data_IF_225397450679
#
_entry.id   IF_225397450679
#
_cell.length_a   1.000
_cell.length_b   1.000
_cell.length_c   1.000
_cell.angle_alpha   90.00
_cell.angle_beta   90.00
_cell.angle_gamma   90.00
#
_symmetry.space_group_name_H-M   'P 1'
#
loop_
_entity.id
_entity.type
_entity.pdbx_description
1 polymer ?
#
# COMPACT_ATOMS: atom_id res chain seq x y z
N UNK A 1 -19.87 -7.27 -1.36
CA UNK A 1 -19.22 -7.44 -0.55
C UNK A 1 -17.77 -7.93 -0.92
N UNK A 2 -17.37 -7.98 -2.38
CA UNK A 2 -16.01 -8.39 -2.52
C UNK A 2 -15.34 -7.11 -3.28
N UNK A 3 -16.16 -6.06 -3.77
CA UNK A 3 -15.79 -4.90 -4.04
C UNK A 3 -14.70 -3.88 -3.69
N UNK A 4 -14.35 -4.49 -2.55
CA UNK A 4 -13.45 -3.71 -1.43
C UNK A 4 -12.15 -4.07 -2.15
N UNK A 5 -11.99 -5.18 -2.34
CA UNK A 5 -10.77 -5.61 -2.85
C UNK A 5 -9.90 -5.01 -3.71
N UNK A 6 -11.44 -4.30 -4.49
CA UNK A 6 -10.38 -3.34 -5.55
C UNK A 6 -10.09 -2.39 -5.51
N UNK A 7 -10.73 -1.78 -4.66
CA UNK A 7 -9.71 -0.52 -3.72
C UNK A 7 -8.49 -0.35 -4.01
N UNK A 8 -7.27 -1.42 -3.51
CA UNK A 8 -5.88 -1.10 -3.37
C UNK A 8 -5.57 -1.83 -4.61
N UNK A 9 -6.56 -2.54 -5.31
CA UNK A 9 -6.04 -2.67 -7.45
C UNK A 9 -5.89 -1.70 -7.75
N UNK A 10 -7.08 -1.10 -8.13
CA UNK A 10 -7.15 0.19 -8.58
C UNK A 10 -5.74 1.33 -9.12
N UNK A 11 -5.37 1.83 -7.92
CA UNK A 11 -4.20 2.48 -8.42
C UNK A 11 -2.95 1.79 -8.58
N UNK A 12 -2.74 0.34 -9.02
CA UNK A 12 -1.97 -0.45 -9.31
C UNK A 12 -2.38 -0.64 -11.12
N UNK A 13 -3.36 -1.08 -10.97
CA UNK A 13 -3.95 -0.67 -12.65
C UNK A 13 -3.36 0.75 -13.51
N UNK A 14 -3.64 1.77 -12.21
CA UNK A 14 -3.51 3.26 -12.75
C UNK A 14 -1.78 3.29 -13.18
N UNK A 15 -1.06 2.76 -12.23
CA UNK A 15 0.79 1.88 -12.55
C UNK A 15 1.02 1.27 -13.63
N UNK A 16 0.61 0.35 -14.01
CA UNK A 16 0.03 -0.41 -15.19
C UNK A 16 -0.07 0.29 -16.55
N UNK A 17 -1.32 1.43 -16.46
CA UNK A 17 -1.83 2.16 -18.02
C UNK A 17 -0.72 3.45 -17.82
N UNK A 18 0.34 3.45 -16.76
CA UNK A 18 1.01 4.65 -17.32
C UNK A 18 2.42 3.51 -17.87
N UNK A 19 2.78 2.69 -17.55
CA UNK A 19 3.75 2.05 -17.80
C UNK A 19 3.77 1.50 -18.78
N UNK A 20 2.74 0.98 -19.30
CA UNK A 20 2.60 0.05 -21.11
C UNK A 20 2.02 0.88 -21.92
N UNK A 21 2.59 1.19 -22.74
CA UNK A 21 3.36 1.57 -24.34
C UNK A 21 3.69 3.08 -24.43
N UNK A 22 3.51 3.34 -26.08
CA UNK A 22 4.53 4.28 -26.46
C UNK A 22 4.55 5.70 -26.11
N UNK A 23 6.11 6.31 -25.72
CA UNK A 23 6.20 7.55 -25.89
C UNK A 23 5.82 8.93 -25.87
N UNK A 24 5.07 8.42 -27.15
CA UNK A 24 4.17 9.41 -27.76
C UNK A 24 2.77 9.69 -27.49
N UNK A 25 2.36 8.66 -26.36
CA UNK A 25 0.85 8.63 -25.75
C UNK A 25 1.32 9.11 -24.13
N UNK A 26 2.12 9.06 -23.32
CA UNK A 26 2.65 9.19 -21.95
C UNK A 26 1.44 10.43 -21.15
N UNK A 27 1.64 11.56 -21.90
CA UNK A 27 0.29 12.01 -21.25
C UNK A 27 -1.12 12.26 -21.50
N UNK A 28 -1.42 11.28 -22.49
CA UNK A 28 -2.97 10.93 -22.21
C UNK A 28 -3.32 9.96 -21.18
N UNK A 29 -2.28 8.99 -21.20
CA UNK A 29 -1.91 7.73 -20.33
C UNK A 29 -1.77 8.58 -18.84
N UNK A 30 -1.04 9.42 -18.77
CA UNK A 30 -1.03 10.06 -17.41
C UNK A 30 -2.57 10.16 -16.60
N UNK A 31 -3.18 11.29 -17.53
CA UNK A 31 -4.52 11.39 -17.11
C UNK A 31 -5.65 10.54 -17.29
N UNK A 32 -5.73 9.16 -18.11
CA UNK A 32 -6.22 8.27 -17.98
C UNK A 32 -6.13 7.56 -16.82
N UNK A 33 -5.04 7.45 -16.39
CA UNK A 33 -4.66 6.53 -14.73
C UNK A 33 -4.69 7.61 -14.11
N UNK A 34 -5.19 8.78 -13.99
CA UNK A 34 -6.05 9.69 -12.93
C UNK A 34 -7.67 8.73 -12.45
N UNK A 35 -8.32 8.54 -13.61
CA UNK A 35 -9.53 8.15 -13.09
C UNK A 35 -9.16 7.20 -12.47
N UNK A 36 -8.73 5.79 -12.29
CA UNK A 36 -8.77 4.85 -11.46
C UNK A 36 -8.50 5.02 -9.94
N UNK A 37 -7.49 5.86 -10.15
CA UNK A 37 -6.71 6.66 -8.77
C UNK A 37 -8.11 7.53 -7.86
N UNK A 38 -8.74 8.05 -8.90
CA UNK A 38 -10.18 8.70 -8.53
C UNK A 38 -10.88 7.67 -7.87
N UNK A 39 -11.42 6.46 -8.91
CA UNK A 39 -12.73 5.43 -8.14
C UNK A 39 -12.03 5.00 -6.76
N UNK A 40 -10.59 4.67 -6.46
CA UNK A 40 -10.19 4.11 -5.49
C UNK A 40 -10.36 4.88 -4.53
N UNK A 41 -10.75 6.38 -4.62
CA UNK A 41 -10.79 7.52 -3.76
C UNK A 41 -12.77 7.13 -3.16
N UNK A 42 -13.41 7.33 -4.30
CA UNK A 42 -14.85 6.86 -4.19
C UNK A 42 -14.44 5.79 -3.18
N UNK A 43 -14.16 4.20 -4.04
CA UNK A 43 -14.25 3.18 -3.36
C UNK A 43 -13.86 3.47 -1.83
N UNK A 44 -12.74 3.80 -1.39
CA UNK A 44 -12.58 4.50 0.01
C UNK A 44 -13.95 4.65 1.26
N UNK A 45 -14.59 5.49 0.19
CA UNK A 45 -15.75 6.26 1.11
C UNK A 45 -16.74 5.29 1.20
N UNK A 46 -16.99 4.39 0.13
CA UNK A 46 -18.06 3.34 0.07
C UNK A 46 -17.55 2.44 1.22
N UNK A 47 -16.36 2.31 1.25
CA UNK A 47 -15.71 1.13 2.69
C UNK A 47 -16.01 1.45 3.35
N UNK A 48 -15.82 2.92 4.04
CA UNK A 48 -16.11 3.66 5.00
C UNK A 48 -17.43 4.17 5.31
N UNK A 49 -18.61 4.36 4.78
CA UNK A 49 -19.40 4.18 5.02
C UNK A 49 -20.13 2.83 4.94
N UNK A 50 -19.84 1.72 4.38
CA UNK A 50 -20.48 0.30 4.98
C UNK A 50 -19.56 -0.07 6.17
N UNK A 51 -18.88 -0.17 6.73
CA UNK A 51 -18.11 -0.39 7.90
C UNK A 51 -18.43 0.50 9.14
N UNK A 52 -18.99 1.36 8.74
CA UNK A 52 -19.68 2.82 9.78
C UNK A 52 -21.10 1.88 10.06
N UNK A 53 -21.83 1.57 9.11
CA UNK A 53 -23.05 0.76 9.00
C UNK A 53 -23.34 -0.66 9.22
N UNK A 54 -22.69 -1.53 9.17
CA UNK A 54 -22.82 -2.99 9.05
C UNK A 54 -21.51 -3.66 9.97
N UNK A 55 -21.10 -3.01 10.05
CA UNK A 55 -19.23 -3.27 10.86
C UNK A 55 -18.20 -3.98 10.21
N UNK A 56 -16.88 -4.45 10.40
CA UNK A 56 -15.90 -4.32 10.21
C UNK A 56 -15.78 -5.68 8.72
N UNK A 57 -15.53 -5.69 7.69
CA UNK A 57 -15.47 -6.25 6.68
C UNK A 57 -13.97 -7.25 6.88
N UNK A 58 -14.13 -8.52 7.11
CA UNK A 58 -13.21 -10.02 6.80
C UNK A 58 -13.11 -10.41 5.96
N UNK A 59 -12.28 -10.43 5.15
CA UNK A 59 -12.38 -11.49 4.01
C UNK A 59 -10.71 -12.45 3.92
N UNK A 60 -10.99 -13.05 4.25
CA UNK A 60 -10.02 -14.49 4.07
C UNK A 60 -9.25 -14.84 2.55
N UNK A 61 -8.14 -14.88 2.09
CA UNK A 61 -7.61 -15.26 0.56
C UNK A 61 -7.18 -16.81 0.98
N UNK A 62 -6.44 -16.96 2.04
CA UNK A 62 -5.60 -18.06 2.34
C UNK A 62 -5.70 -18.15 3.68
N UNK A 63 -6.08 -19.73 4.26
CA UNK A 63 -5.97 -20.52 5.30
C UNK A 63 -4.81 -21.43 5.66
N UNK A 64 -4.44 -21.79 6.24
CA UNK A 64 -2.62 -22.45 6.47
C UNK A 64 -3.66 -23.38 7.32
N UNK A 65 -4.67 -23.81 7.55
CA UNK A 65 -4.97 -24.95 8.13
C UNK A 65 -4.89 -26.33 7.28
N UNK A 66 -5.11 -26.19 5.90
CA UNK A 66 -4.60 -26.77 5.08
C UNK A 66 -3.24 -27.44 5.21
N UNK A 67 -2.05 -26.99 5.47
CA UNK A 67 -0.62 -27.48 5.15
C UNK A 67 0.21 -27.44 6.46
N UNK A 68 1.17 -28.31 6.65
CA UNK A 68 2.00 -28.80 7.40
C UNK A 68 3.31 -28.02 8.05
N UNK A 69 3.65 -26.50 6.97
CA UNK A 69 4.38 -26.05 7.05
C UNK A 69 3.29 -24.61 8.20
N UNK A 70 4.47 -23.48 8.78
CA UNK A 70 3.75 -22.61 9.39
C UNK A 70 3.07 -21.81 8.57
N UNK A 71 2.61 -21.65 7.81
CA UNK A 71 1.98 -20.75 6.61
C UNK A 71 1.11 -19.54 7.85
N UNK A 72 1.12 -18.25 7.20
CA UNK A 72 0.25 -17.17 8.02
C UNK A 72 -1.02 -16.72 7.10
N UNK A 73 -2.11 -16.84 7.60
CA UNK A 73 -3.50 -16.46 7.13
C UNK A 73 -3.87 -15.24 6.61
N UNK A 74 -3.62 -15.24 4.85
CA UNK A 74 -3.57 -13.80 4.10
C UNK A 74 -5.05 -13.59 4.24
N UNK A 75 -4.98 -12.14 4.36
CA UNK A 75 -6.59 -11.78 4.75
C UNK A 75 -6.17 -10.24 4.61
N UNK A 76 -7.80 -9.54 4.29
CA UNK A 76 -7.80 -8.04 4.45
C UNK A 76 -8.84 -8.18 5.73
N UNK A 77 -8.58 -7.31 6.41
CA UNK A 77 -9.12 -6.89 7.69
C UNK A 77 -9.63 -5.61 7.72
N UNK A 78 -10.73 -4.79 7.25
CA UNK A 78 -11.03 -3.59 7.14
C UNK A 78 -12.25 -3.11 8.34
N UNK A 79 -11.60 -2.50 9.53
CA UNK A 79 -12.36 -1.68 10.10
C UNK A 79 -12.20 -0.24 9.98
N UNK A 80 -13.09 0.30 11.36
CA UNK A 80 -13.35 1.30 10.85
C UNK A 80 -12.23 2.90 11.34
N UNK A 81 -11.15 1.84 11.72
CA UNK A 81 -10.00 2.66 11.27
C UNK A 81 -9.24 2.06 10.35
N UNK A 82 -9.42 1.62 9.78
CA UNK A 82 -8.47 1.21 8.54
C UNK A 82 -9.28 1.48 7.72
N UNK A 83 -10.45 2.12 7.33
CA UNK A 83 -11.00 2.60 6.57
C UNK A 83 -11.30 4.11 6.37
N UNK A 84 -10.92 5.04 7.57
CA UNK A 84 -10.48 6.22 7.90
C UNK A 84 -9.37 6.60 6.69
N UNK A 85 -8.43 5.31 7.24
CA UNK A 85 -6.93 5.48 6.81
C UNK A 85 -6.70 5.36 5.24
N UNK A 86 -7.66 4.22 4.37
CA UNK A 86 -8.17 4.05 3.23
C UNK A 86 -8.64 5.61 2.63
N UNK A 87 -9.69 6.38 2.91
CA UNK A 87 -9.79 7.66 2.78
C UNK A 87 -8.80 8.15 2.67
N UNK A 88 -7.95 8.67 3.87
CA UNK A 88 -7.12 9.88 3.62
C UNK A 88 -5.92 9.09 2.94
N UNK A 89 -5.55 7.74 2.74
CA UNK A 89 -4.48 7.52 1.45
C UNK A 89 -4.64 7.73 0.46
N UNK A 90 -6.01 6.84 -0.59
CA UNK A 90 -6.45 7.57 -1.28
C UNK A 90 -6.60 8.64 -1.62
N UNK A 91 -7.12 9.92 -0.99
CA UNK A 91 -7.66 10.53 -1.52
C UNK A 91 -6.71 12.22 -1.34
N UNK A 92 -5.32 11.92 -0.23
CA UNK A 92 -3.85 12.19 -0.63
C UNK A 92 -3.44 11.92 -1.54
N UNK A 93 -3.67 10.67 -2.02
CA UNK A 93 -2.72 9.96 -3.30
C UNK A 93 -3.61 10.30 -4.46
N UNK A 94 -4.85 10.66 -4.96
CA UNK A 94 -5.29 11.42 -5.59
C UNK A 94 -4.55 12.63 -5.97
N UNK A 95 -4.89 13.89 -4.76
CA UNK A 95 -3.90 15.03 -4.65
C UNK A 95 -2.55 14.84 -5.40
N UNK A 96 -1.68 14.12 -4.70
CA UNK A 96 -0.41 14.14 -5.25
C UNK A 96 -0.55 13.72 -7.06
N UNK A 97 -1.02 12.62 -7.06
CA UNK A 97 -0.73 11.86 -8.62
C UNK A 97 -1.30 13.14 -9.78
N UNK A 98 -2.56 14.23 -9.19
CA UNK A 98 -3.05 14.54 -10.22
C UNK A 98 -2.21 16.08 -10.37
N UNK A 99 -1.78 16.56 -8.91
CA UNK A 99 -0.05 17.68 -9.40
C UNK A 99 0.36 17.25 -9.63
N UNK A 100 1.19 15.99 -9.67
CA UNK A 100 2.59 15.37 -10.04
C UNK A 100 1.92 15.22 -11.83
N UNK A 101 0.90 14.94 -12.39
CA UNK A 101 0.94 15.35 -13.94
C UNK A 101 1.31 16.37 -14.44
N UNK A 102 0.94 17.56 -13.88
CA UNK A 102 1.32 18.56 -14.24
C UNK A 102 2.77 18.98 -14.49
N UNK A 103 3.03 19.15 -12.82
CA UNK A 103 4.61 19.21 -12.30
C UNK A 103 5.96 18.31 -13.00
N UNK A 104 5.63 17.10 -13.69
CA UNK A 104 6.21 16.45 -14.29
C UNK A 104 6.42 16.64 -15.73
N UNK A 105 5.84 16.97 -16.13
CA UNK A 105 4.96 17.44 -17.54
C UNK A 105 6.53 17.40 -18.67
N UNK A 106 7.38 18.07 -18.26
CA UNK A 106 8.94 18.81 -18.95
C UNK A 106 10.01 17.06 -18.75
N UNK A 107 9.75 16.35 -17.72
CA UNK A 107 10.62 15.06 -17.27
C UNK A 107 10.32 14.08 -18.34
N UNK A 108 11.57 13.81 -18.81
CA UNK A 108 12.03 12.87 -19.71
C UNK A 108 11.06 11.02 -18.67
N UNK A 109 11.20 11.03 -17.20
CA UNK A 109 11.36 10.34 -16.65
C UNK A 109 9.77 10.31 -15.50
N UNK A 110 8.71 10.89 -16.30
CA UNK A 110 7.39 11.33 -15.93
C UNK A 110 6.68 9.99 -15.66
N UNK A 111 6.63 8.98 -16.38
CA UNK A 111 6.31 7.77 -16.39
C UNK A 111 6.45 6.94 -15.66
N UNK A 112 7.91 6.99 -14.95
CA UNK A 112 8.80 6.21 -13.90
C UNK A 112 7.72 6.43 -12.52
N UNK A 113 8.05 7.84 -12.41
CA UNK A 113 7.64 8.47 -11.27
C UNK A 113 5.98 8.02 -11.43
N UNK A 114 5.02 8.84 -12.05
CA UNK A 114 3.89 8.28 -12.06
C UNK A 114 3.36 6.80 -11.43
N UNK A 115 3.96 6.58 -12.60
CA UNK A 115 3.94 4.62 -11.74
C UNK A 115 4.41 4.25 -10.41
N UNK A 116 5.06 5.01 -10.04
CA UNK A 116 5.58 4.22 -8.29
C UNK A 116 4.79 5.25 -7.31
N UNK A 117 4.10 6.15 -7.74
CA UNK A 117 3.20 7.19 -7.67
C UNK A 117 2.00 6.06 -6.78
N UNK A 118 1.57 5.15 -8.02
CA UNK A 118 0.08 4.56 -7.91
C UNK A 118 0.75 3.42 -7.65
N UNK A 119 1.76 2.98 -7.70
CA UNK A 119 2.37 1.26 -7.08
C UNK A 119 2.45 1.38 -5.24
N UNK A 120 2.94 2.74 -4.92
CA UNK A 120 3.10 3.01 -3.25
C UNK A 120 1.62 3.41 -2.56
N UNK A 121 0.92 4.07 -3.25
CA UNK A 121 -0.84 3.91 -3.12
C UNK A 121 -1.52 2.67 -3.02
N UNK A 122 -1.14 2.14 -3.71
CA UNK A 122 -2.08 0.69 -3.78
C UNK A 122 -1.01 0.19 -2.46
N UNK A 123 0.24 0.10 -2.13
CA UNK A 123 1.05 -0.81 -1.51
C UNK A 123 0.26 -0.26 0.17
N UNK A 124 0.05 1.12 0.46
CA UNK A 124 -0.08 1.85 1.57
C UNK A 124 -1.39 1.12 1.31
N UNK A 125 -2.65 0.98 0.40
CA UNK A 125 -3.77 0.46 1.10
C UNK A 125 -3.86 -0.79 1.37
N UNK A 126 -3.31 -1.82 0.84
CA UNK A 126 -2.90 -3.08 0.88
C UNK A 126 -2.05 -2.83 2.31
N UNK A 127 -1.41 -2.25 2.85
CA UNK A 127 -0.85 -2.06 4.39
C UNK A 127 -1.99 -2.08 5.00
N UNK A 128 -2.64 -1.18 5.35
CA UNK A 128 -3.87 -0.81 5.96
C UNK A 128 -4.81 -1.91 6.13
N UNK A 129 -4.85 -2.24 5.37
CA UNK A 129 -6.19 -3.64 4.84
C UNK A 129 -5.73 -4.98 5.49
N UNK A 130 -4.45 -5.01 6.37
CA UNK A 130 -3.49 -6.23 6.40
C UNK A 130 -4.55 -6.69 7.56
N UNK A 131 -5.04 -8.26 7.68
CA UNK A 131 -5.62 -9.09 8.94
C UNK A 131 -4.89 -9.41 10.04
N UNK A 132 -3.60 -9.54 9.52
CA UNK A 132 -1.88 -9.93 10.51
C UNK A 132 -0.94 -9.16 10.78
N UNK A 133 -0.10 -9.38 11.55
CA UNK A 133 1.11 -8.70 11.56
C UNK A 133 2.29 -8.75 10.46
N UNK A 134 2.19 -10.43 10.31
CA UNK A 134 3.38 -10.71 9.42
C UNK A 134 3.07 -9.74 8.25
N UNK A 135 1.68 -9.87 7.70
CA UNK A 135 1.35 -9.29 6.10
C UNK A 135 1.54 -7.62 6.24
N UNK A 136 0.75 -7.06 7.75
CA UNK A 136 1.51 -5.52 7.42
C UNK A 136 3.28 -5.86 7.57
N UNK A 137 3.92 -6.12 7.75
CA UNK A 137 5.39 -6.03 7.82
C UNK A 137 5.84 -6.06 6.57
N UNK A 138 5.22 -7.56 5.44
CA UNK A 138 5.64 -7.68 4.14
C UNK A 138 5.60 -6.34 3.64
N UNK A 139 4.26 -5.40 3.79
CA UNK A 139 3.87 -4.06 2.77
C UNK A 139 4.49 -3.04 3.44
N UNK A 140 5.11 -3.48 4.80
CA UNK A 140 5.55 -1.91 4.90
C UNK A 140 7.32 -2.08 4.39
N UNK A 141 7.77 -3.40 4.03
CA UNK A 141 9.15 -3.85 3.63
C UNK A 141 9.14 -2.95 2.00
N UNK A 142 7.41 -3.66 1.07
CA UNK A 142 7.54 -3.46 0.07
C UNK A 142 7.45 -1.25 -0.31
N UNK A 143 6.97 -1.20 0.89
CA UNK A 143 6.82 0.02 0.77
C UNK A 143 8.56 1.08 0.91
N UNK A 144 9.11 0.30 2.31
CA UNK A 144 10.48 1.51 2.09
C UNK A 144 11.12 1.08 0.94
N UNK A 145 10.56 0.31 0.22
CA UNK A 145 11.62 -0.20 -1.24
C UNK A 145 11.35 0.44 -1.99
N UNK A 146 9.59 1.36 -2.18
CA UNK A 146 9.04 1.64 -3.60
C UNK A 146 9.29 3.02 -3.10
N UNK A 147 9.82 3.63 -1.81
CA UNK A 147 10.56 4.55 -1.29
C UNK A 147 11.55 5.57 -1.88
N UNK A 148 12.31 4.23 -1.28
CA UNK A 148 13.75 4.26 -1.81
C UNK A 148 14.01 4.67 -3.81
N UNK A 149 13.01 3.71 -4.24
CA UNK A 149 13.34 3.63 -5.87
C UNK A 149 12.24 5.05 -6.18
N UNK A 150 11.77 5.86 -5.45
CA UNK A 150 10.55 6.58 -6.02
C UNK A 150 11.89 8.15 -5.71
N UNK A 151 12.56 8.07 -4.34
CA UNK A 151 13.56 9.07 -4.34
C UNK A 151 14.78 9.46 -5.45
N UNK A 152 15.13 7.65 -5.98
CA UNK A 152 16.34 7.13 -6.97
C UNK A 152 16.29 8.16 -7.85
N UNK A 153 17.22 9.57 -8.31
CA UNK A 153 17.42 10.42 -9.57
C UNK A 153 18.46 9.93 -9.58
N UNK A 154 18.76 9.19 -11.00
CA UNK A 154 19.61 9.10 -11.97
C UNK A 154 21.27 9.79 -12.43
N UNK A 155 20.40 11.43 -12.46
CA UNK A 155 21.56 12.67 -12.32
C UNK A 155 22.14 13.37 -11.66
N UNK A 156 21.68 12.69 -10.01
CA UNK A 156 22.14 13.59 -8.95
C UNK A 156 22.28 12.60 -8.00
N UNK A 157 24.09 12.42 -8.08
CA UNK A 157 24.87 11.57 -7.08
C UNK A 157 24.27 11.98 -5.71
N UNK A 158 24.05 13.09 -5.08
CA UNK A 158 24.01 13.37 -3.64
C UNK A 158 22.68 12.93 -3.43
N UNK A 159 21.30 12.93 -4.30
CA UNK A 159 20.19 12.26 -3.94
C UNK A 159 20.22 10.61 -3.69
N UNK A 160 21.18 9.95 -4.56
CA UNK A 160 21.57 8.69 -4.50
C UNK A 160 21.64 8.21 -3.21
N UNK A 161 23.01 8.84 -2.52
CA UNK A 161 23.40 8.79 -1.25
C UNK A 161 22.59 9.09 -0.13
N UNK A 162 21.66 10.21 -0.40
CA UNK A 162 20.87 10.22 0.81
C UNK A 162 19.56 9.73 1.27
N UNK A 163 19.17 8.90 -0.34
CA UNK A 163 18.10 8.07 -0.38
C UNK A 163 18.58 6.81 0.11
N UNK A 164 19.75 6.22 -0.26
CA UNK A 164 20.65 5.00 0.25
C UNK A 164 20.65 5.26 1.99
N UNK A 165 21.22 6.58 2.21
CA UNK A 165 21.47 6.72 3.85
C UNK A 165 19.87 6.92 4.34
N UNK A 166 18.85 6.95 4.00
CA UNK A 166 17.73 6.88 4.76
C UNK A 166 17.50 5.22 4.90
N UNK A 167 17.30 4.57 3.79
CA UNK A 167 16.69 3.43 3.51
C UNK A 167 17.66 2.75 4.49
N UNK A 168 18.54 2.65 4.74
CA UNK A 168 19.51 2.07 5.81
C UNK A 168 19.38 1.85 6.98
N UNK A 169 18.72 3.46 7.33
CA UNK A 169 18.30 3.69 8.74
C UNK A 169 17.28 3.26 8.98
N UNK A 170 16.39 3.33 7.90
CA UNK A 170 15.03 2.68 8.25
C UNK A 170 15.00 1.01 8.34
N UNK A 171 15.71 0.76 7.52
CA UNK A 171 16.24 -0.58 8.05
C UNK A 171 16.36 -1.30 9.15
N UNK A 172 17.30 -0.69 10.49
CA UNK A 172 17.54 -0.57 11.18
C UNK A 172 16.25 -0.49 12.45
N UNK A 173 15.41 0.59 11.99
CA UNK A 173 14.30 0.44 12.60
C UNK A 173 13.14 -1.14 12.50
N UNK A 174 13.14 -1.28 10.94
CA UNK A 174 12.66 -2.99 10.82
C UNK A 174 12.92 -3.76 11.26
N UNK A 175 14.30 -4.16 11.87
CA UNK A 175 14.56 -5.04 13.01
C UNK A 175 13.91 -5.22 14.32
N UNK A 176 13.87 -3.69 14.43
CA UNK A 176 13.18 -3.64 15.82
C UNK A 176 11.40 -4.15 15.56
N UNK A 177 10.74 -3.51 14.49
CA UNK A 177 9.78 -3.87 14.51
C UNK A 177 9.79 -5.31 14.32
N UNK A 178 10.03 -6.48 13.43
CA UNK A 178 10.43 -7.58 13.20
C UNK A 178 10.36 -8.28 14.76
N UNK A 179 11.21 -7.82 15.71
CA UNK A 179 11.53 -8.58 16.88
C UNK A 179 10.12 -8.55 17.78
N UNK A 180 9.74 -7.21 17.36
CA UNK A 180 8.16 -7.04 18.12
C UNK A 180 6.58 -8.08 17.82
N UNK A 181 7.40 -8.01 16.12
CA UNK A 181 6.64 -9.53 16.03
C UNK A 181 6.78 -10.71 16.32
N UNK A 182 7.92 -11.21 16.41
CA UNK A 182 8.66 -12.13 17.07
C UNK A 182 8.20 -12.54 18.73
N UNK A 183 8.77 -11.60 19.13
CA UNK A 183 7.82 -11.38 20.84
C UNK A 183 6.38 -11.60 21.11
N UNK A 184 5.58 -10.68 20.40
CA UNK A 184 3.88 -10.65 20.12
C UNK A 184 3.83 -12.46 20.06
N UNK A 185 4.25 -12.75 18.64
CA UNK A 185 4.27 -14.36 19.11
C UNK A 185 4.36 -15.48 19.51
N UNK A 186 5.65 -15.08 20.66
CA UNK A 186 5.62 -16.17 21.43
C UNK A 186 4.66 -15.34 22.70
N UNK A 187 4.35 -14.32 23.00
CA UNK A 187 3.78 -14.15 24.34
C UNK A 187 1.97 -14.88 24.19
N UNK A 188 1.51 -14.53 22.61
CA UNK A 188 -0.08 -14.69 22.31
C UNK A 188 -0.26 -16.10 21.52
N UNK A 189 0.84 -16.17 20.75
CA UNK A 189 0.50 -17.57 19.92
C UNK A 189 -0.15 -17.27 18.60
N UNK A 190 -0.07 -16.57 18.14
CA UNK A 190 -1.48 -15.45 17.02
C UNK A 190 -0.70 -14.67 16.89
N UNK A 191 -0.73 -14.14 15.06
CA UNK A 191 -0.56 -13.02 14.67
C UNK A 191 -1.25 -12.26 13.85
N UNK A 192 -2.34 -12.82 14.04
CA UNK A 192 -4.06 -12.22 13.45
C UNK A 192 -4.64 -11.37 14.87
N UNK A 193 -5.01 -10.21 14.00
CA UNK A 193 -4.97 -9.02 15.26
C UNK A 193 -6.20 -9.20 15.99
N UNK A 194 -7.07 -9.76 15.58
CA UNK A 194 -8.48 -10.30 16.16
C UNK A 194 -8.54 -11.44 17.42
N UNK A 195 -7.66 -12.07 17.59
CA UNK A 195 -7.41 -13.00 18.64
C UNK A 195 -5.94 -12.71 19.32
N UNK A 196 -5.14 -11.74 18.66
CA UNK A 196 -3.90 -11.00 19.69
C UNK A 196 -4.45 -9.80 20.14
N UNK A 197 -6.00 -9.11 19.81
CA UNK A 197 -6.58 -8.11 20.65
C UNK A 197 -6.91 -8.78 21.70
N UNK A 198 -7.60 -9.75 21.74
CA UNK A 198 -8.73 -10.68 22.79
C UNK A 198 -7.92 -11.17 24.00
N UNK A 199 -6.33 -11.66 23.34
CA UNK A 199 -5.53 -12.14 24.52
C UNK A 199 -5.10 -11.02 25.50
N UNK A 200 -4.68 -9.49 24.41
CA UNK A 200 -4.02 -8.89 25.38
C UNK A 200 -5.14 -7.76 25.99
N UNK A 201 -6.16 -7.83 26.00
CA UNK A 201 -7.04 -7.28 26.60
C UNK A 201 -7.62 -7.84 28.29
#
# INVERSE_FOLDING_TARGET
>A
MSSVILVPLLPLCAALIVLVGDEGSRHQRAKIAAYPIGAAFLGAIVALWFVATQGPITIRFYDPSSLSMPAFPMGFYIDRLSAVMMVLIAGVGAIIYTYSIGYMYQDRHDRRYLALIGCTTSVLLCMVSSANLMMLFVFWQLLSYLLYLLAHNHSHAATLDGAFRTFTLLRVGDVAFLSGIVLAYQLYGTLEFQPLFAKAA
#
